data_IF_477675864263
#
_entry.id   IF_477675864263
#
_cell.length_a   1.000
_cell.length_b   1.000
_cell.length_c   1.000
_cell.angle_alpha   90.00
_cell.angle_beta   90.00
_cell.angle_gamma   90.00
#
_symmetry.space_group_name_H-M   'P 1'
#
loop_
_entity.id
_entity.type
_entity.pdbx_description
1 polymer ?
#
# COMPACT_ATOMS: atom_id res chain seq x y z
N UNK A 1 32.28 1.71 1.11
CA UNK A 1 31.36 2.78 1.49
C UNK A 1 31.99 3.83 2.08
N UNK A 2 31.27 5.60 1.70
CA UNK A 2 32.05 6.56 1.69
C UNK A 2 32.54 6.90 2.83
N UNK A 3 33.02 6.36 3.58
CA UNK A 3 32.62 7.22 4.92
C UNK A 3 32.67 7.84 5.98
N UNK A 4 31.02 7.67 5.41
CA UNK A 4 29.90 8.55 6.20
C UNK A 4 30.07 8.46 7.45
N UNK A 5 29.35 9.62 8.48
CA UNK A 5 29.21 9.47 9.91
C UNK A 5 27.94 8.33 10.34
N UNK A 6 28.02 8.11 11.86
CA UNK A 6 27.02 7.29 12.00
C UNK A 6 25.82 8.05 11.95
N UNK A 7 25.47 9.01 12.07
CA UNK A 7 24.50 10.02 11.71
C UNK A 7 23.74 9.83 11.15
N UNK A 8 24.48 10.17 9.70
CA UNK A 8 24.00 9.82 8.11
C UNK A 8 23.72 8.45 7.54
N UNK A 9 24.24 7.55 8.36
CA UNK A 9 24.10 5.86 8.16
C UNK A 9 22.82 6.22 8.59
N UNK A 10 22.44 6.46 10.28
CA UNK A 10 20.91 6.31 10.87
C UNK A 10 20.34 6.75 10.10
N UNK A 11 20.14 8.23 10.03
CA UNK A 11 19.41 8.65 8.65
C UNK A 11 19.21 8.09 7.68
N UNK A 12 20.20 7.64 6.70
CA UNK A 12 19.77 6.71 5.80
C UNK A 12 19.00 5.07 5.38
N UNK A 13 18.96 4.45 6.86
CA UNK A 13 18.71 3.33 7.13
C UNK A 13 17.05 3.82 7.33
N UNK A 14 16.89 5.28 8.26
CA UNK A 14 15.42 5.35 8.42
C UNK A 14 14.23 5.44 7.22
N UNK A 15 15.39 6.20 6.28
CA UNK A 15 14.76 7.50 4.91
C UNK A 15 14.05 5.72 4.39
N UNK A 16 15.56 4.28 4.05
CA UNK A 16 15.01 3.26 3.21
C UNK A 16 13.97 2.82 4.02
N UNK A 17 13.73 2.48 5.34
CA UNK A 17 13.01 1.52 6.24
C UNK A 17 11.45 2.15 5.92
N UNK A 18 11.33 3.69 6.19
CA UNK A 18 9.66 4.50 5.57
C UNK A 18 9.84 4.40 4.63
N UNK A 19 10.24 4.56 3.41
CA UNK A 19 10.14 4.42 1.66
C UNK A 19 9.47 2.85 1.50
N UNK A 20 10.29 2.17 2.06
CA UNK A 20 10.23 0.55 1.94
C UNK A 20 8.70 0.68 2.54
N UNK A 21 8.27 0.72 3.42
CA UNK A 21 6.81 0.77 4.10
C UNK A 21 5.71 1.45 3.12
N UNK A 22 6.15 2.79 2.87
CA UNK A 22 5.17 3.42 1.67
C UNK A 22 4.94 2.52 0.44
N UNK A 23 6.27 1.70 -0.02
CA UNK A 23 6.05 1.02 -1.31
C UNK A 23 5.12 0.38 -0.95
N UNK A 24 5.74 -0.51 -0.04
CA UNK A 24 4.60 -1.67 0.49
C UNK A 24 2.95 -1.62 0.70
N UNK A 25 2.90 -0.15 0.80
CA UNK A 25 0.60 0.41 0.95
C UNK A 25 0.77 0.60 -0.40
N UNK A 26 1.65 1.57 -1.38
CA UNK A 26 1.02 1.63 -2.94
C UNK A 26 1.11 0.27 -3.31
N UNK A 27 2.04 -0.80 -3.29
CA UNK A 27 1.98 -2.44 -3.68
C UNK A 27 0.32 -2.86 -3.14
N UNK A 28 0.42 -2.74 -2.25
CA UNK A 28 -1.19 -2.87 -1.91
C UNK A 28 -2.23 -2.56 -2.37
N UNK A 29 -2.02 -1.29 -2.56
CA UNK A 29 -2.97 -0.70 -3.22
C UNK A 29 -3.35 -1.15 -5.04
N UNK A 30 -1.97 -1.44 -5.52
CA UNK A 30 -2.28 -1.56 -6.88
C UNK A 30 -2.55 -3.11 -7.11
N UNK A 31 -2.30 -4.14 -5.96
CA UNK A 31 -2.57 -5.34 -5.80
C UNK A 31 -4.18 -5.45 -6.15
N UNK A 32 -5.08 -4.13 -5.72
CA UNK A 32 -6.61 -4.32 -5.56
C UNK A 32 -7.26 -3.74 -6.66
N UNK A 33 -6.81 -2.52 -7.20
CA UNK A 33 -7.27 -1.67 -8.24
C UNK A 33 -6.49 -1.13 -9.13
N UNK A 34 -5.13 -2.01 -9.41
CA UNK A 34 -4.42 -1.29 -10.34
C UNK A 34 -4.61 -1.90 -11.45
N UNK A 35 -4.54 -1.12 -12.72
CA UNK A 35 -4.74 -0.92 -14.38
C UNK A 35 -3.85 -2.65 -14.71
N UNK A 36 -4.58 -3.63 -15.02
CA UNK A 36 -3.83 -4.59 -15.44
C UNK A 36 -3.50 -4.40 -17.01
N UNK A 37 -3.34 -3.30 -17.68
CA UNK A 37 -2.26 -2.64 -18.66
C UNK A 37 -1.16 -2.63 -18.40
N UNK A 38 -1.02 -2.58 -17.03
CA UNK A 38 0.19 -1.50 -16.34
C UNK A 38 0.58 -3.05 -15.92
N UNK A 39 -0.04 -3.45 -14.85
CA UNK A 39 0.11 -4.96 -13.78
C UNK A 39 0.53 -5.33 -14.51
N UNK A 40 -0.28 -6.57 -15.58
CA UNK A 40 -0.23 -7.72 -16.20
C UNK A 40 -0.80 -9.06 -15.21
N UNK A 41 -1.99 -8.38 -14.67
CA UNK A 41 -2.85 -9.08 -13.84
C UNK A 41 -3.90 -8.52 -13.52
N UNK A 42 -4.96 -9.52 -13.58
CA UNK A 42 -6.52 -8.55 -13.22
C UNK A 42 -6.69 -7.69 -12.42
N UNK A 43 -7.59 -7.03 -12.30
CA UNK A 43 -8.24 -6.24 -10.95
C UNK A 43 -8.62 -7.02 -10.06
N UNK A 44 -8.02 -6.68 -8.57
CA UNK A 44 -8.87 -7.30 -7.63
C UNK A 44 -7.92 -8.62 -7.58
N UNK A 45 -6.61 -8.93 -7.86
CA UNK A 45 -6.01 -10.03 -7.90
C UNK A 45 -5.70 -10.40 -6.47
N UNK A 46 -5.21 -9.21 -5.78
CA UNK A 46 -4.97 -9.52 -4.39
C UNK A 46 -6.21 -10.27 -3.33
N UNK A 47 -7.36 -9.76 -3.85
CA UNK A 47 -8.61 -10.23 -3.08
C UNK A 47 -8.57 -12.04 -3.44
N UNK A 48 -8.75 -12.34 -4.91
CA UNK A 48 -9.27 -13.27 -5.47
C UNK A 48 -8.02 -14.87 -4.58
N UNK A 49 -7.14 -14.29 -4.42
CA UNK A 49 -6.29 -15.16 -3.61
C UNK A 49 -6.28 -14.53 -2.16
N UNK A 50 -7.19 -13.98 -1.52
CA UNK A 50 -7.49 -13.47 -0.08
C UNK A 50 -6.65 -13.30 0.77
N UNK A 51 -5.65 -12.76 -0.08
CA UNK A 51 -4.57 -11.89 0.65
C UNK A 51 -4.91 -10.60 2.06
N UNK A 52 -4.23 -10.51 2.67
CA UNK A 52 -4.42 -9.76 3.72
C UNK A 52 -3.68 -8.20 4.17
N UNK A 53 -4.05 -7.80 2.93
CA UNK A 53 -3.35 -6.60 2.37
C UNK A 53 -3.84 -5.50 3.73
N UNK A 54 -2.90 -4.61 3.49
CA UNK A 54 -3.74 -3.72 4.75
C UNK A 54 -4.84 -2.34 4.20
N UNK A 55 -5.25 -2.62 2.94
CA UNK A 55 -6.59 -2.13 2.78
C UNK A 55 -7.69 -3.10 3.32
N UNK A 56 -7.39 -4.54 2.94
CA UNK A 56 -8.25 -5.64 3.12
C UNK A 56 -8.55 -5.54 4.80
N UNK A 57 -7.54 -5.47 5.53
CA UNK A 57 -6.72 -5.60 6.91
C UNK A 57 -7.86 -4.30 7.91
N UNK A 58 -7.82 -3.19 7.09
CA UNK A 58 -8.30 -2.10 7.36
C UNK A 58 -10.12 -2.00 7.05
N UNK A 59 -10.41 -2.29 6.24
CA UNK A 59 -11.77 -2.76 5.60
C UNK A 59 -12.43 -3.23 6.62
N UNK A 60 -12.25 -4.70 6.75
CA UNK A 60 -12.44 -5.73 7.76
C UNK A 60 -12.64 -4.98 9.68
N UNK A 61 -11.58 -4.36 10.01
CA UNK A 61 -11.92 -4.13 10.78
C UNK A 61 -12.46 -2.18 11.11
N UNK A 62 -13.30 -1.84 10.46
CA UNK A 62 -14.20 -0.61 10.02
C UNK A 62 -15.42 -1.12 11.11
N UNK A 63 -15.53 -2.28 11.08
CA UNK A 63 -16.96 -2.28 11.96
C UNK A 63 -18.36 -2.03 11.00
N UNK A 64 -18.00 -1.72 9.55
CA UNK A 64 -19.30 -1.45 9.08
C UNK A 64 -20.02 -2.62 8.32
N UNK A 65 -21.41 -2.75 7.97
CA UNK A 65 -22.26 -3.68 7.04
C UNK A 65 -21.15 -4.16 5.83
N UNK A 66 -20.53 -3.33 5.43
CA UNK A 66 -19.34 -3.68 4.02
C UNK A 66 -18.08 -4.78 4.73
N UNK A 67 -17.74 -4.37 5.91
CA UNK A 67 -17.15 -5.44 6.57
C UNK A 67 -17.44 -6.91 7.16
N UNK A 68 -18.71 -7.08 7.43
CA UNK A 68 -19.19 -7.94 7.65
C UNK A 68 -19.51 -8.91 6.72
N UNK A 69 -20.34 -8.04 5.22
CA UNK A 69 -20.34 -9.14 4.41
C UNK A 69 -18.68 -9.30 3.98
N UNK A 70 -17.58 -7.92 3.44
CA UNK A 70 -16.88 -8.88 3.48
C UNK A 70 -15.89 -10.12 3.86
N UNK A 71 -16.53 -9.92 4.76
CA UNK A 71 -15.97 -11.07 5.89
C UNK A 71 -16.51 -12.42 5.49
N UNK A 72 -17.61 -12.31 5.25
CA UNK A 72 -18.58 -13.69 4.73
C UNK A 72 -18.21 -13.88 3.19
N UNK A 73 -17.36 -13.12 2.40
CA UNK A 73 -16.95 -13.50 1.38
C UNK A 73 -15.41 -13.97 1.27
N UNK A 74 -14.93 -13.58 2.77
CA UNK A 74 -13.38 -14.38 2.98
C UNK A 74 -13.17 -15.82 3.62
N UNK A 75 -14.53 -15.79 3.90
CA UNK A 75 -14.63 -16.94 4.85
C UNK A 75 -15.57 -18.36 4.38
N UNK A 76 -15.42 -17.93 2.88
CA UNK A 76 -16.33 -18.62 2.11
C UNK A 76 -15.70 -19.76 1.78
N UNK A 77 -15.77 -21.01 1.35
CA UNK A 77 -15.13 -22.31 0.96
C UNK A 77 -14.67 -22.66 -0.25
N UNK A 78 -15.38 -22.02 -1.10
CA UNK A 78 -15.70 -21.51 -2.74
C UNK A 78 -14.83 -20.28 -3.05
N UNK A 79 -13.69 -20.86 -4.07
CA UNK A 79 -12.49 -20.07 -4.76
C UNK A 79 -13.67 -18.81 -5.12
N UNK A 80 -13.18 -17.56 -4.76
CA UNK A 80 -13.95 -16.33 -5.22
C UNK A 80 -14.64 -16.96 -6.83
N UNK A 81 -15.36 -16.11 -7.38
CA UNK A 81 -15.44 -15.60 -8.51
C UNK A 81 -15.12 -14.89 -9.26
N UNK A 82 -15.50 -14.12 -10.32
CA UNK A 82 -15.29 -12.81 -11.01
C UNK A 82 -15.92 -11.63 -10.65
N UNK A 83 -17.42 -11.68 -9.85
CA UNK A 83 -18.12 -11.13 -9.31
C UNK A 83 -18.21 -11.03 -7.73
N UNK A 84 -17.48 -12.26 -7.04
CA UNK A 84 -16.92 -12.02 -5.77
C UNK A 84 -16.00 -10.91 -5.98
N UNK A 85 -14.99 -11.14 -6.58
CA UNK A 85 -13.83 -10.76 -6.28
C UNK A 85 -14.27 -8.84 -6.81
N UNK A 86 -14.99 -8.59 -7.46
CA UNK A 86 -15.78 -7.18 -7.76
C UNK A 86 -16.70 -6.46 -6.53
N UNK A 87 -16.98 -7.55 -6.02
CA UNK A 87 -17.88 -7.35 -4.99
C UNK A 87 -17.34 -6.63 -3.74
N UNK A 88 -16.59 -7.79 -3.49
CA UNK A 88 -15.12 -7.45 -2.49
C UNK A 88 -14.44 -6.27 -2.74
N UNK A 89 -13.82 -5.72 -3.98
CA UNK A 89 -13.73 -4.89 -4.24
C UNK A 89 -14.27 -3.30 -3.87
N UNK A 90 -15.52 -3.36 -4.22
CA UNK A 90 -16.49 -2.69 -3.81
C UNK A 90 -16.63 -2.83 -2.41
N UNK A 91 -16.58 -3.36 -1.61
CA UNK A 91 -16.59 -3.52 -0.02
C UNK A 91 -15.52 -2.82 0.66
N UNK A 92 -14.43 -3.53 -0.24
CA UNK A 92 -13.04 -2.61 0.87
C UNK A 92 -13.04 -1.35 0.35
N UNK A 93 -13.73 -0.51 -0.55
CA UNK A 93 -13.83 0.58 -0.53
C UNK A 93 -14.53 1.59 -0.28
N UNK A 94 -16.14 0.78 0.14
CA UNK A 94 -17.12 1.40 1.06
C UNK A 94 -16.63 1.42 2.40
N UNK A 95 -15.88 0.60 2.81
CA UNK A 95 -15.00 0.21 4.23
C UNK A 95 -13.91 1.33 4.86
N UNK A 96 -13.84 2.08 3.30
CA UNK A 96 -12.80 3.01 3.94
C UNK A 96 -11.44 2.51 3.47
N UNK A 97 -11.19 1.13 3.27
CA UNK A 97 -9.74 0.36 3.21
C UNK A 97 -8.51 0.95 2.43
N UNK A 98 -9.01 1.28 1.17
CA UNK A 98 -8.42 1.96 0.20
C UNK A 98 -7.90 3.62 0.56
N UNK A 99 -8.44 4.30 1.66
CA UNK A 99 -8.14 5.42 2.15
C UNK A 99 -7.45 5.48 3.40
N UNK A 100 -7.37 4.13 3.87
CA UNK A 100 -6.65 3.66 5.19
C UNK A 100 -5.12 3.81 4.31
N UNK A 101 -4.90 2.38 3.82
CA UNK A 101 -3.68 2.39 2.69
C UNK A 101 -2.99 3.38 1.89
N UNK A 102 -3.64 4.63 1.44
CA UNK A 102 -3.43 5.38 0.70
C UNK A 102 -2.58 6.76 1.94
N UNK A 103 -3.41 6.67 3.14
CA UNK A 103 -3.04 7.52 3.99
C UNK A 103 -1.74 7.07 4.99
N UNK A 104 -1.79 5.60 4.86
CA UNK A 104 0.02 5.36 5.34
C UNK A 104 0.76 5.28 4.40
N UNK A 105 0.36 4.99 3.09
CA UNK A 105 1.55 5.48 2.33
C UNK A 105 2.11 6.76 2.29
N UNK A 106 0.92 8.05 1.91
CA UNK A 106 1.46 9.04 2.77
C UNK A 106 2.30 9.52 3.53
N UNK A 107 1.82 9.45 4.94
CA UNK A 107 2.40 9.27 5.99
C UNK A 107 3.95 8.55 6.19
N UNK A 108 4.29 7.42 5.34
CA UNK A 108 5.68 7.03 5.49
C UNK A 108 6.45 7.64 4.88
N UNK A 109 6.01 8.15 3.28
CA UNK A 109 6.73 9.17 2.64
C UNK A 109 7.15 10.60 3.37
N UNK A 110 6.21 10.81 4.04
CA UNK A 110 6.90 11.92 4.71
C UNK A 110 7.54 11.96 5.90
N UNK A 111 7.44 10.53 5.99
CA UNK A 111 8.27 10.28 7.33
C UNK A 111 9.77 9.99 6.80
N UNK A 112 9.79 9.33 5.19
CA UNK A 112 11.04 9.32 4.62
C UNK A 112 11.60 10.65 4.57
N UNK A 113 11.28 11.33 3.65
CA UNK A 113 11.69 12.66 3.94
C UNK A 113 12.13 13.38 4.74
N UNK A 114 11.40 13.56 6.16
CA UNK A 114 12.09 13.84 7.17
C UNK A 114 13.02 13.32 8.05
N UNK A 115 13.28 12.30 7.79
CA UNK A 115 14.63 11.38 7.96
C UNK A 115 15.70 11.81 7.15
N UNK A 116 16.17 12.52 6.12
CA UNK A 116 16.79 12.54 5.48
C UNK A 116 17.47 14.02 6.13
N UNK A 117 18.60 14.28 6.58
CA UNK A 117 19.25 15.45 6.93
C UNK A 117 19.62 16.51 5.95
N UNK A 118 19.99 17.82 5.66
CA UNK A 118 20.45 18.87 4.51
C UNK A 118 21.45 18.53 3.91
N UNK A 119 22.50 17.74 4.70
CA UNK A 119 23.87 17.26 4.04
C UNK A 119 23.55 16.15 3.09
N UNK A 120 22.38 15.90 3.14
CA UNK A 120 22.32 13.95 1.89
C UNK A 120 20.96 14.50 1.44
N UNK A 121 20.16 15.53 1.94
CA UNK A 121 18.75 15.13 1.18
C UNK A 121 19.67 16.24 -0.19
N UNK A 122 18.92 14.77 -1.25
CA UNK A 122 18.88 15.64 -2.62
C UNK A 122 18.00 15.49 -3.28
N UNK A 123 17.40 16.45 -4.18
CA UNK A 123 16.73 16.49 -5.21
C UNK A 123 16.28 14.39 -5.79
N UNK A 124 17.11 13.78 -6.08
CA UNK A 124 16.79 12.45 -6.75
C UNK A 124 16.41 11.38 -5.39
N UNK A 125 17.13 11.92 -4.52
CA UNK A 125 15.89 10.90 -3.18
C UNK A 125 14.43 11.40 -2.97
N UNK A 126 14.64 12.54 -3.21
CA UNK A 126 13.01 13.25 -3.22
C UNK A 126 11.99 12.88 -4.07
N UNK A 127 13.01 12.77 -5.71
CA UNK A 127 12.01 12.22 -7.02
C UNK A 127 12.02 10.69 -6.82
N UNK A 128 13.01 10.25 -6.09
CA UNK A 128 12.69 8.54 -6.00
C UNK A 128 11.77 8.26 -5.08
N UNK A 129 11.35 9.22 -3.83
CA UNK A 129 10.02 8.79 -3.43
C UNK A 129 8.59 9.34 -3.36
N UNK A 130 8.76 10.35 -4.40
CA UNK A 130 7.18 10.77 -5.20
C UNK A 130 7.35 9.92 -6.31
N UNK A 131 8.17 9.44 -7.03
CA UNK A 131 7.95 8.18 -7.83
C UNK A 131 7.47 6.21 -7.73
N UNK A 132 7.55 6.29 -6.55
CA UNK A 132 6.89 5.64 -5.43
C UNK A 132 5.53 6.06 -5.42
N UNK A 133 5.36 6.58 -4.99
CA UNK A 133 3.81 7.42 -4.88
C UNK A 133 3.09 7.54 -6.07
N UNK A 134 3.75 7.71 -7.50
CA UNK A 134 2.99 7.86 -8.83
C UNK A 134 2.76 6.65 -9.65
N UNK A 135 3.30 5.51 -9.04
CA UNK A 135 2.45 3.73 -9.60
C UNK A 135 0.75 3.96 -9.70
N UNK A 136 0.39 4.21 -10.66
CA UNK A 136 -0.48 4.32 -11.46
C UNK A 136 -1.73 3.05 -10.68
N UNK A 137 -2.58 3.34 -10.02
CA UNK A 137 -3.45 2.87 -10.15
C UNK A 137 -4.82 2.50 -11.24
#
# INVERSE_FOLDING_TARGET
MANADDATIAALERFGHELGLAFQCVDDLIGIWGDPGVTGKPVGNDLARRKATLPVVAALNSRSEAATELAALYQAPAAMTASDVERATALVKVAGGGHVAQRCADERIQAAIAALPDAVRSPDLIALSQLICRREC
#
